data_IF_248602996840
#
_entry.id   IF_248602996840
#
_cell.length_a   1.000
_cell.length_b   1.000
_cell.length_c   1.000
_cell.angle_alpha   90.00
_cell.angle_beta   90.00
_cell.angle_gamma   90.00
#
_symmetry.space_group_name_H-M   'P 1'
#
loop_
_entity.id
_entity.type
_entity.pdbx_description
1 polymer ?
#
# COMPACT_ATOMS: atom_id res chain seq x y z
N UNK A 1 12.84 -13.62 -7.38
CA UNK A 1 12.37 -12.62 -8.45
C UNK A 1 10.82 -12.26 -8.03
N UNK A 2 10.05 -13.98 -8.20
CA UNK A 2 8.81 -12.87 -7.60
C UNK A 2 8.13 -12.44 -6.38
N UNK A 3 9.11 -12.12 -5.77
CA UNK A 3 8.61 -11.90 -4.32
C UNK A 3 8.72 -10.25 -4.47
N UNK A 4 9.46 -10.16 -5.52
CA UNK A 4 9.53 -8.45 -5.55
C UNK A 4 8.44 -7.33 -5.76
N UNK A 5 7.39 -8.02 -6.45
CA UNK A 5 6.10 -6.71 -5.84
C UNK A 5 5.99 -6.81 -4.51
N UNK A 6 6.14 -7.66 -4.21
CA UNK A 6 5.10 -7.10 -2.37
C UNK A 6 6.39 -6.96 -1.44
N UNK A 7 7.56 -7.31 -1.48
CA UNK A 7 8.69 -6.82 -1.08
C UNK A 7 8.66 -4.86 -1.39
N UNK A 8 8.98 -4.74 -2.34
CA UNK A 8 8.40 -2.92 -2.69
C UNK A 8 7.37 -2.39 -2.12
N UNK A 9 5.93 -3.34 -2.17
CA UNK A 9 4.91 -2.97 -1.65
C UNK A 9 4.96 -2.35 -0.07
N UNK A 10 5.49 -3.75 0.77
CA UNK A 10 5.62 -3.71 1.99
C UNK A 10 6.59 -2.03 2.52
N UNK A 11 8.03 -1.84 1.63
CA UNK A 11 8.72 -0.70 1.89
C UNK A 11 8.02 0.43 1.71
N UNK A 12 7.19 0.52 0.87
CA UNK A 12 6.61 1.58 0.19
C UNK A 12 5.27 1.91 1.29
N UNK A 13 4.67 0.78 1.49
CA UNK A 13 4.04 1.10 3.29
C UNK A 13 4.69 1.65 4.42
N UNK A 14 5.66 1.08 4.36
CA UNK A 14 6.72 1.51 5.14
C UNK A 14 6.71 2.89 5.75
N UNK A 15 7.39 3.62 4.27
CA UNK A 15 7.89 4.79 3.77
C UNK A 15 6.79 5.48 4.30
N UNK A 16 5.59 5.14 4.20
CA UNK A 16 4.12 6.15 4.36
C UNK A 16 3.96 6.52 5.69
N UNK A 17 3.94 5.36 6.40
CA UNK A 17 4.01 5.05 8.01
C UNK A 17 5.05 5.96 8.23
N UNK A 18 6.40 6.03 7.99
CA UNK A 18 7.19 6.68 8.55
C UNK A 18 6.60 8.38 7.85
N UNK A 19 6.52 8.84 6.71
CA UNK A 19 5.89 9.95 6.86
C UNK A 19 4.53 10.41 7.65
N UNK A 20 3.69 9.64 8.01
CA UNK A 20 2.53 9.93 9.10
C UNK A 20 2.87 10.69 10.32
N UNK A 21 4.02 9.72 10.33
CA UNK A 21 4.74 9.75 12.29
C UNK A 21 5.04 11.15 12.15
N UNK A 22 6.44 11.11 11.10
CA UNK A 22 6.91 12.70 10.71
C UNK A 22 5.57 14.52 10.42
N UNK A 23 4.33 13.81 10.62
CA UNK A 23 3.74 14.44 10.26
C UNK A 23 3.59 15.18 8.48
N UNK A 24 4.06 14.44 7.79
CA UNK A 24 4.33 15.04 6.53
C UNK A 24 3.31 14.13 5.36
N UNK A 25 1.97 14.89 5.28
CA UNK A 25 0.72 14.12 5.30
C UNK A 25 0.43 14.40 3.82
N UNK A 26 1.04 15.35 3.28
CA UNK A 26 1.27 15.49 1.53
C UNK A 26 2.26 14.38 0.98
N UNK A 27 3.08 14.33 0.91
CA UNK A 27 4.24 13.44 0.72
C UNK A 27 3.62 11.41 0.59
N UNK A 28 2.78 11.45 2.35
CA UNK A 28 2.42 10.32 2.32
C UNK A 28 1.41 9.77 1.58
N UNK A 29 0.66 10.92 1.46
CA UNK A 29 -0.74 10.97 -0.01
C UNK A 29 0.00 10.66 -1.43
N UNK A 30 0.90 11.22 -1.56
CA UNK A 30 1.57 11.11 -2.67
C UNK A 30 1.98 9.43 -2.78
N UNK A 31 2.80 9.52 -1.72
CA UNK A 31 2.87 7.65 -1.65
C UNK A 31 1.78 6.58 -2.06
N UNK A 32 0.49 7.25 -1.10
CA UNK A 32 -0.65 5.97 -1.10
C UNK A 32 -1.20 6.14 -2.56
N UNK A 33 -0.71 7.12 -2.78
CA UNK A 33 -1.72 7.37 -4.55
C UNK A 33 -0.68 5.80 -5.63
N UNK A 34 0.90 6.04 -5.45
CA UNK A 34 1.92 5.41 -6.15
C UNK A 34 1.47 3.42 -5.26
N UNK A 35 1.01 3.11 -4.29
CA UNK A 35 0.96 2.11 -3.96
C UNK A 35 -0.53 1.34 -4.09
N UNK A 36 -2.05 2.48 -3.97
CA UNK A 36 -2.74 1.96 -4.87
C UNK A 36 -2.90 1.20 -5.96
N UNK A 37 -2.18 2.18 -6.94
CA UNK A 37 -1.79 1.83 -8.31
C UNK A 37 -1.27 0.50 -8.29
N UNK A 38 -0.34 0.02 -7.53
CA UNK A 38 0.48 -1.10 -7.59
C UNK A 38 -0.35 -2.36 -6.65
N UNK A 39 -1.11 -1.79 -6.26
CA UNK A 39 -2.12 -3.16 -5.60
C UNK A 39 -2.93 -3.32 -6.87
N UNK A 40 -3.54 -2.41 -7.55
CA UNK A 40 -4.53 -2.72 -8.55
C UNK A 40 -3.75 -3.49 -9.52
N UNK A 41 -2.70 -3.04 -10.05
CA UNK A 41 -2.15 -3.81 -10.98
C UNK A 41 -1.84 -5.73 -10.45
N UNK A 42 -1.44 -5.63 -9.30
CA UNK A 42 -1.42 -6.88 -8.81
C UNK A 42 -2.95 -7.72 -8.67
N UNK A 43 -3.61 -6.87 -8.37
CA UNK A 43 -5.07 -7.81 -8.82
C UNK A 43 -5.47 -7.86 -10.04
N UNK A 44 -5.06 -7.66 -10.91
CA UNK A 44 -5.32 -7.64 -12.77
C UNK A 44 -4.55 -8.66 -12.79
N UNK A 45 -3.63 -8.95 -12.53
CA UNK A 45 -2.77 -9.96 -12.42
C UNK A 45 -3.22 -11.11 -11.86
N UNK A 46 -3.67 -10.93 -10.77
CA UNK A 46 -3.46 -12.23 -9.73
C UNK A 46 -4.41 -13.22 -10.01
N UNK A 47 -4.73 -14.51 -9.93
CA UNK A 47 -5.03 -15.63 -10.81
C UNK A 47 -5.72 -16.94 -9.18
N UNK A 48 -4.56 -16.72 -8.14
CA UNK A 48 -4.52 -17.60 -7.50
C UNK A 48 -5.65 -16.92 -6.04
N UNK A 49 -6.35 -17.82 -5.42
CA UNK A 49 -6.98 -17.13 -4.43
C UNK A 49 -5.83 -17.03 -2.89
N UNK A 50 -4.69 -17.68 -2.68
CA UNK A 50 -3.77 -16.97 -1.95
C UNK A 50 -3.18 -15.46 -2.19
N UNK A 51 -3.02 -15.71 -3.81
CA UNK A 51 -3.10 -13.81 -4.31
C UNK A 51 -3.65 -13.18 -3.73
N UNK A 52 -4.75 -13.32 -3.94
CA UNK A 52 -5.95 -12.23 -4.11
C UNK A 52 -6.27 -12.44 -2.50
N UNK A 53 -6.02 -12.91 -1.86
CA UNK A 53 -5.82 -12.85 -0.03
C UNK A 53 -4.90 -11.63 0.25
N UNK A 54 -3.89 -12.35 0.07
CA UNK A 54 -2.28 -11.55 0.24
C UNK A 54 -2.59 -9.95 -0.32
N UNK A 55 -3.11 -9.79 -1.21
CA UNK A 55 -3.47 -8.69 -2.03
C UNK A 55 -4.08 -7.56 -1.06
N UNK A 56 -5.39 -8.28 -0.89
CA UNK A 56 -6.71 -7.85 0.13
C UNK A 56 -6.12 -7.32 1.12
N UNK A 57 -5.30 -7.91 1.84
CA UNK A 57 -4.78 -7.57 3.17
C UNK A 57 -3.77 -6.57 2.81
N UNK A 58 -3.11 -6.28 2.09
CA UNK A 58 -2.58 -4.94 2.04
C UNK A 58 -3.39 -3.79 1.55
N UNK A 59 -4.52 -4.19 1.43
CA UNK A 59 -5.64 -2.99 0.55
C UNK A 59 -6.24 -2.47 1.62
N UNK A 60 -6.27 -3.51 2.86
CA UNK A 60 -6.98 -2.96 3.88
C UNK A 60 -6.66 -2.54 4.79
N UNK A 61 -5.01 -2.45 4.55
CA UNK A 61 -4.33 -1.58 5.50
C UNK A 61 -4.04 -0.08 4.42
N UNK A 62 -3.72 -0.49 3.48
CA UNK A 62 -3.59 1.37 2.74
C UNK A 62 -5.05 2.13 3.18
N UNK A 63 -5.91 1.53 3.11
CA UNK A 63 -6.93 1.71 3.42
C UNK A 63 -7.29 2.76 5.15
N UNK A 64 -6.61 2.23 5.91
CA UNK A 64 -6.76 1.98 7.25
C UNK A 64 -5.37 3.75 7.48
N UNK A 65 -4.77 3.69 6.81
CA UNK A 65 -3.65 4.68 6.66
C UNK A 65 -3.86 5.70 6.02
N UNK A 66 -4.65 5.83 4.53
CA UNK A 66 -5.86 6.98 4.38
C UNK A 66 -6.59 7.32 5.14
N UNK A 67 -7.18 6.58 5.71
CA UNK A 67 -7.92 7.26 6.89
C UNK A 67 -7.38 8.01 7.74
N UNK A 68 -6.11 7.94 8.41
CA UNK A 68 -5.02 8.15 9.48
C UNK A 68 -4.56 9.04 9.10
N UNK A 69 -4.40 9.39 7.59
CA UNK A 69 -3.93 11.00 6.69
C UNK A 69 -4.90 11.52 7.14
N UNK A 70 -6.21 11.25 6.31
CA UNK A 70 -7.44 12.31 6.54
C UNK A 70 -7.82 12.25 7.60
N UNK A 71 -7.70 11.86 8.74
CA UNK A 71 -8.53 12.23 10.07
C UNK A 71 -7.39 13.31 11.29
N UNK A 72 -6.72 13.77 10.47
CA UNK A 72 -5.26 14.44 11.38
C UNK A 72 -5.54 15.84 10.75
#
# INVERSE_FOLDING_TARGET
MNARPYEELKKNIQEIIDLIVAKNAHEANNKLTAVTEIIDELLDHATEDEELLEITRYQVLVNQLYQKINAS
#
